data_IF_865691437561
#
_entry.id   IF_865691437561
#
_cell.length_a   1.000
_cell.length_b   1.000
_cell.length_c   1.000
_cell.angle_alpha   90.00
_cell.angle_beta   90.00
_cell.angle_gamma   90.00
#
_symmetry.space_group_name_H-M   'P 1'
#
loop_
_entity.id
_entity.type
_entity.pdbx_description
1 polymer ?
#
# COMPACT_ATOMS: atom_id res chain seq x y z
N UNK A 1 3.96 -11.77 11.71
CA UNK A 1 2.86 -10.43 12.49
C UNK A 1 2.28 -9.17 11.77
N UNK A 2 1.21 -8.65 11.64
CA UNK A 2 1.05 -7.50 10.32
C UNK A 2 1.25 -6.47 11.35
N UNK A 3 1.72 -5.97 9.95
CA UNK A 3 2.55 -4.55 10.10
C UNK A 3 1.05 -3.85 9.36
N UNK A 4 -0.06 -3.12 9.73
CA UNK A 4 -1.00 -2.30 9.31
C UNK A 4 -0.41 -1.01 9.08
N UNK A 5 -0.20 -0.32 7.69
CA UNK A 5 -0.05 1.10 7.57
C UNK A 5 -1.16 1.70 6.91
N UNK A 6 -1.09 3.09 6.88
CA UNK A 6 -2.40 3.69 5.98
C UNK A 6 -1.21 4.67 5.26
N UNK A 7 -1.63 4.98 3.93
CA UNK A 7 -0.68 6.08 3.40
C UNK A 7 -0.98 7.43 2.89
N UNK A 8 -0.75 8.42 3.97
CA UNK A 8 -1.41 9.50 3.47
C UNK A 8 -0.54 10.12 2.60
N UNK A 9 -1.10 10.30 1.17
CA UNK A 9 -0.42 10.48 -0.29
C UNK A 9 -0.36 9.10 -0.99
N UNK A 10 -0.71 8.86 -2.34
CA UNK A 10 -0.58 8.09 -3.29
C UNK A 10 0.32 8.59 -4.12
N UNK A 11 1.11 9.54 -3.99
CA UNK A 11 2.15 10.39 -5.26
C UNK A 11 2.93 8.81 -5.42
N UNK A 12 4.39 9.58 -5.44
CA UNK A 12 5.37 9.06 -6.66
C UNK A 12 5.84 7.88 -5.39
N UNK A 13 6.04 8.42 -4.04
CA UNK A 13 6.30 7.98 -3.03
C UNK A 13 5.73 6.50 -2.74
N UNK A 14 4.39 6.84 -2.62
CA UNK A 14 3.41 6.09 -1.91
C UNK A 14 3.18 5.04 -2.68
N UNK A 15 3.26 5.49 -4.20
CA UNK A 15 3.25 4.54 -5.44
C UNK A 15 4.33 3.16 -5.35
N UNK A 16 5.81 3.87 -4.88
CA UNK A 16 7.24 3.44 -5.32
C UNK A 16 6.79 2.11 -4.10
N UNK A 17 6.68 3.08 -2.95
CA UNK A 17 6.62 1.93 -1.52
C UNK A 17 5.47 0.87 -1.78
N UNK A 18 4.11 1.11 -2.39
CA UNK A 18 3.32 -0.12 -2.22
C UNK A 18 4.12 -0.96 -3.38
N UNK A 19 4.78 -0.74 -4.79
CA UNK A 19 5.14 -1.36 -5.01
C UNK A 19 6.39 -1.97 -4.95
N UNK A 20 6.92 -1.61 -4.19
CA UNK A 20 8.72 -2.03 -3.32
C UNK A 20 8.32 -3.12 -2.26
N UNK A 21 6.84 -2.86 -1.46
CA UNK A 21 6.15 -3.80 -0.70
C UNK A 21 5.64 -5.14 -1.55
N UNK A 22 4.95 -4.88 -2.99
CA UNK A 22 4.83 -6.34 -2.98
C UNK A 22 5.92 -7.05 -4.11
N UNK A 23 7.45 -6.70 -4.61
CA UNK A 23 8.72 -6.98 -5.02
C UNK A 23 9.27 -7.58 -3.82
N UNK A 24 9.04 -6.78 -2.61
CA UNK A 24 10.29 -7.57 -1.44
C UNK A 24 9.71 -7.46 0.15
N UNK A 25 7.92 -7.84 0.20
CA UNK A 25 8.03 -8.08 1.06
C UNK A 25 7.84 -9.27 1.56
N UNK A 26 7.86 -10.25 0.81
CA UNK A 26 8.91 -11.26 1.47
C UNK A 26 9.92 -11.43 2.05
N UNK A 27 10.94 -10.63 1.98
CA UNK A 27 12.06 -10.74 2.71
C UNK A 27 11.33 -9.76 3.63
N UNK A 28 11.20 -9.18 4.27
CA UNK A 28 10.14 -8.82 5.72
C UNK A 28 9.62 -9.75 6.35
N UNK A 29 8.48 -10.13 5.51
CA UNK A 29 8.41 -11.69 6.34
C UNK A 29 9.93 -12.74 6.98
N UNK A 30 10.49 -13.25 5.65
CA UNK A 30 11.48 -13.97 5.80
C UNK A 30 12.71 -13.54 6.85
N UNK A 31 13.44 -12.34 6.67
CA UNK A 31 14.23 -11.71 7.94
C UNK A 31 13.98 -11.25 9.12
N UNK A 32 12.21 -10.84 9.04
CA UNK A 32 11.83 -10.48 10.55
C UNK A 32 10.62 -10.50 10.74
N UNK A 33 9.97 -11.76 10.07
CA UNK A 33 8.50 -11.66 10.52
C UNK A 33 7.52 -11.02 10.80
N UNK A 34 7.56 -10.17 9.65
CA UNK A 34 6.64 -8.89 9.94
C UNK A 34 6.17 -8.91 8.17
N UNK A 35 4.61 -9.03 8.04
CA UNK A 35 4.02 -8.70 6.38
C UNK A 35 3.37 -7.29 6.80
N UNK A 36 3.71 -6.70 5.92
CA UNK A 36 3.11 -5.19 5.71
C UNK A 36 1.82 -5.03 5.41
N UNK A 37 0.79 -4.41 5.71
CA UNK A 37 -0.30 -4.29 5.03
C UNK A 37 -0.74 -3.08 4.45
N UNK A 38 -1.07 -2.54 3.85
CA UNK A 38 -1.51 -1.15 3.20
C UNK A 38 -3.34 -1.52 3.73
N UNK A 39 -3.39 -0.64 4.72
CA UNK A 39 -5.30 -0.92 5.54
C UNK A 39 -5.66 0.38 4.57
N UNK A 40 -4.87 1.45 4.09
CA UNK A 40 -5.82 2.53 4.51
C UNK A 40 -4.88 3.83 3.22
N UNK A 41 -5.35 4.25 2.10
CA UNK A 41 -4.56 5.09 1.13
C UNK A 41 -6.17 6.59 1.13
N UNK A 42 -4.90 7.78 1.56
CA UNK A 42 -5.68 9.16 1.39
C UNK A 42 -5.25 9.75 0.14
N UNK A 43 -5.76 10.32 -0.67
CA UNK A 43 -4.99 11.03 -1.97
C UNK A 43 -6.07 12.88 -2.06
N UNK A 44 -5.08 13.55 -2.04
CA UNK A 44 -5.75 14.97 -2.61
C UNK A 44 -7.06 15.13 -3.85
N UNK A 45 -6.74 14.20 -4.21
CA UNK A 45 -7.94 14.36 -5.48
C UNK A 45 -8.50 13.24 -5.92
N UNK A 46 -8.28 12.07 -5.29
CA UNK A 46 -9.03 10.66 -5.85
C UNK A 46 -9.51 10.19 -4.50
N UNK A 47 -9.47 10.74 -3.51
CA UNK A 47 -10.16 10.70 -1.96
C UNK A 47 -9.17 9.48 -2.07
N UNK A 48 -10.32 8.71 -0.62
CA UNK A 48 -10.12 7.73 0.02
C UNK A 48 -10.51 6.55 -0.02
N UNK A 49 -9.42 5.32 0.51
CA UNK A 49 -10.23 3.83 0.76
C UNK A 49 -9.44 3.24 2.20
N UNK A 50 -10.04 2.89 2.38
CA UNK A 50 -10.12 1.72 3.97
C UNK A 50 -10.63 0.43 3.59
N UNK A 51 -9.65 -0.77 4.36
CA UNK A 51 -10.24 -2.18 4.39
C UNK A 51 -9.28 -2.39 5.72
N UNK A 52 -10.32 -3.56 6.70
CA UNK A 52 -9.58 -3.68 7.75
C UNK A 52 -8.45 -4.91 7.64
N UNK A 53 -9.11 -5.82 6.37
CA UNK A 53 -8.28 -6.63 5.78
C UNK A 53 -7.23 -6.42 4.88
N UNK A 54 -6.78 -4.89 4.43
CA UNK A 54 -5.83 -4.52 3.82
C UNK A 54 -6.84 -4.31 1.87
N UNK A 55 -6.45 -2.60 1.64
CA UNK A 55 -6.45 -2.54 0.34
C UNK A 55 -6.20 -2.97 -0.96
N UNK A 56 -7.15 -3.49 -1.44
CA UNK A 56 -6.20 -3.97 -3.04
C UNK A 56 -5.63 -2.51 -3.86
N UNK A 57 -4.03 -2.87 -3.38
CA UNK A 57 -3.13 -2.16 -3.86
C UNK A 57 -2.67 -2.21 -5.52
N UNK A 58 -3.05 -3.04 -6.25
CA UNK A 58 -2.99 -3.01 -7.68
C UNK A 58 -4.10 -2.21 -8.58
N UNK A 59 -5.30 -2.48 -7.84
CA UNK A 59 -6.22 -1.30 -8.35
C UNK A 59 -6.46 -0.19 -7.75
N UNK A 60 -5.78 0.24 -6.80
CA UNK A 60 -5.40 1.82 -6.08
C UNK A 60 -4.19 2.05 -6.83
N UNK A 61 -3.36 1.45 -7.53
CA UNK A 61 -2.37 1.80 -8.38
C UNK A 61 -2.90 2.09 -9.80
N UNK A 62 -3.70 1.12 -10.49
CA UNK A 62 -4.52 1.11 -11.56
C UNK A 62 -5.21 2.83 -11.97
N UNK A 63 -6.04 2.73 -10.32
CA UNK A 63 -6.93 4.25 -10.48
C UNK A 63 -6.16 5.17 -10.79
N UNK A 64 -4.85 5.67 -9.38
CA UNK A 64 -4.42 6.98 -9.85
C UNK A 64 -3.29 7.32 -10.94
N UNK A 65 -3.07 6.06 -11.48
CA UNK A 65 -2.60 6.34 -12.85
C UNK A 65 -3.10 6.14 -13.91
N UNK A 66 -4.36 6.43 -14.03
CA UNK A 66 -5.78 6.26 -15.21
C UNK A 66 -6.14 7.83 -15.31
N UNK A 67 -5.60 8.69 -14.43
CA UNK A 67 -6.20 9.78 -14.27
C UNK A 67 -7.35 10.17 -13.36
#
# INVERSE_FOLDING_TARGET
>A
MFLDVALIGFGHVGRRFARLLAERGGMLLAEQGVTVRIVGISTNRHGHVWAAEGVDVPAALSRVEAG
#
